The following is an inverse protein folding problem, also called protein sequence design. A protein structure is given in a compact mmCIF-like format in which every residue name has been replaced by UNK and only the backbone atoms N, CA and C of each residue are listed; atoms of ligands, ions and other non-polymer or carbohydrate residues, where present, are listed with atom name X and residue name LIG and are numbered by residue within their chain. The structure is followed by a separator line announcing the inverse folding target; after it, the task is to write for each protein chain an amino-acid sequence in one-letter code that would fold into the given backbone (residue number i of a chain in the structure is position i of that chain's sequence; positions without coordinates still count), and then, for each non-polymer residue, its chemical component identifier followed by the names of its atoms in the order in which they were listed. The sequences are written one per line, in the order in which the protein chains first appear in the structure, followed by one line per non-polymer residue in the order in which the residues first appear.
data_IF_027816637439
#
_entry.id   IF_027816637439
#
_cell.length_a   1.000
_cell.length_b   1.000
_cell.length_c   1.000
_cell.angle_alpha   90.00
_cell.angle_beta   90.00
_cell.angle_gamma   90.00
#
_symmetry.space_group_name_H-M   'P 1'
#
loop_
_entity.id
_entity.type
_entity.pdbx_description
1 polymer ?
#
# COMPACT_ATOMS: atom_id res chain seq x y z
N UNK A 1 -16.49 -0.40 -19.44
CA UNK A 1 -15.00 -0.34 -19.22
C UNK A 1 -14.50 1.14 -18.75
N UNK A 2 -13.93 1.15 -17.65
CA UNK A 2 -13.88 2.31 -16.97
C UNK A 2 -13.16 3.63 -17.93
N UNK A 3 -13.24 4.88 -17.99
CA UNK A 3 -12.72 5.85 -19.14
C UNK A 3 -11.27 5.53 -18.59
N UNK A 4 -10.44 6.47 -19.45
CA UNK A 4 -8.93 6.34 -19.45
C UNK A 4 -8.85 7.85 -18.48
N UNK A 5 -9.66 8.53 -18.55
CA UNK A 5 -9.71 9.67 -17.21
C UNK A 5 -9.85 8.98 -16.26
N UNK A 6 -10.85 8.27 -15.83
CA UNK A 6 -11.02 7.88 -14.30
C UNK A 6 -9.61 7.05 -14.05
N UNK A 7 -9.41 6.40 -14.64
CA UNK A 7 -7.93 5.52 -14.38
C UNK A 7 -7.11 6.27 -13.93
N UNK A 8 -7.03 7.23 -14.66
CA UNK A 8 -5.80 8.48 -14.60
C UNK A 8 -6.14 9.09 -13.19
N UNK A 9 -6.98 9.29 -12.84
CA UNK A 9 -7.57 9.80 -11.47
C UNK A 9 -6.84 8.96 -10.48
N UNK A 10 -7.70 7.34 -10.65
CA UNK A 10 -7.05 6.37 -9.55
C UNK A 10 -5.43 6.50 -9.63
N UNK A 11 -4.68 6.37 -10.40
CA UNK A 11 -3.58 6.07 -10.14
C UNK A 11 -2.91 7.61 -9.59
N UNK A 12 -3.21 8.38 -10.19
CA UNK A 12 -2.63 10.04 -9.49
C UNK A 12 -3.03 9.89 -8.16
N UNK A 13 -4.14 9.16 -7.69
CA UNK A 13 -4.91 9.28 -5.89
C UNK A 13 -3.92 8.24 -5.64
N UNK A 14 -3.59 7.11 -5.98
CA UNK A 14 -2.72 6.18 -5.99
C UNK A 14 -1.58 6.55 -5.42
N UNK A 15 -0.94 7.03 -5.89
CA UNK A 15 0.22 7.98 -5.72
C UNK A 15 0.59 9.02 -4.28
N UNK A 16 -0.46 10.10 -4.27
CA UNK A 16 -0.81 11.24 -3.91
C UNK A 16 -0.84 10.41 -1.92
N UNK A 17 -1.52 9.27 -1.88
CA UNK A 17 -1.86 8.51 -0.85
C UNK A 17 -0.78 7.51 -0.37
N UNK A 18 -0.24 7.02 -1.29
CA UNK A 18 1.38 6.54 -0.67
C UNK A 18 2.26 7.48 -0.44
N UNK A 19 2.29 8.71 -0.81
CA UNK A 19 3.27 9.49 -0.33
C UNK A 19 3.08 10.56 1.06
N UNK A 20 1.72 11.00 0.91
CA UNK A 20 1.27 11.96 1.63
C UNK A 20 -0.17 11.46 2.70
N UNK A 21 -0.47 10.25 2.50
CA UNK A 21 -1.79 9.76 3.03
C UNK A 21 -3.09 10.54 2.79
N UNK A 22 -4.61 10.14 3.89
CA UNK A 22 -5.50 10.95 3.20
C UNK A 22 -5.86 12.55 3.71
N UNK A 23 -5.26 12.66 4.71
CA UNK A 23 -5.30 14.05 4.61
C UNK A 23 -4.23 14.91 4.50
N UNK A 24 -3.07 14.52 3.61
CA UNK A 24 -2.24 14.91 3.27
C UNK A 24 -2.04 15.42 1.52
N UNK A 25 -3.07 14.93 0.94
CA UNK A 25 -3.48 15.07 -0.33
C UNK A 25 -4.77 16.12 -1.05
N UNK A 26 -4.37 16.80 -1.91
CA UNK A 26 -5.96 17.50 -2.34
C UNK A 26 -5.92 17.35 -3.59
N UNK A 27 -7.50 17.70 -4.21
CA UNK A 27 -7.88 18.12 -4.87
C UNK A 27 -7.14 18.86 -6.22
N UNK A 28 -6.53 19.88 -5.82
CA UNK A 28 -5.92 20.78 -6.41
C UNK A 28 -4.45 19.87 -7.43
N UNK A 29 -3.68 19.36 -5.99
CA UNK A 29 -2.49 18.17 -6.22
C UNK A 29 -2.85 17.01 -7.50
N UNK A 30 -4.31 16.59 -7.03
CA UNK A 30 -4.81 15.50 -7.87
C UNK A 30 -5.08 15.54 -9.36
N UNK A 31 -5.73 17.13 -9.61
CA UNK A 31 -5.56 17.76 -10.46
C UNK A 31 -4.28 17.72 -11.50
N UNK A 32 -3.51 18.12 -11.23
CA UNK A 32 -2.30 18.48 -11.39
C UNK A 32 -1.40 17.37 -12.05
N UNK A 33 -1.26 15.94 -10.76
CA UNK A 33 -0.88 14.99 -10.84
C UNK A 33 -1.47 13.89 -12.08
N UNK A 34 -2.63 13.90 -12.28
CA UNK A 34 -4.02 13.57 -12.97
C UNK A 34 -3.92 14.43 -14.10
N UNK A 35 -2.94 15.35 -14.43
CA UNK A 35 -3.05 16.36 -15.86
C UNK A 35 -4.78 16.12 -16.28
N UNK A 36 -5.72 16.39 -14.92
CA UNK A 36 -7.34 16.74 -15.70
C UNK A 36 -7.61 18.34 -14.93
N UNK A 37 -8.52 18.77 -15.69
CA UNK A 37 -8.94 20.10 -15.07
C UNK A 37 -10.41 19.51 -14.05
N UNK A 38 -10.46 19.89 -13.02
CA UNK A 38 -11.06 19.57 -11.87
C UNK A 38 -12.50 19.46 -12.51
N UNK A 39 -13.40 19.86 -13.05
CA UNK A 39 -14.58 19.50 -14.20
C UNK A 39 -13.98 18.18 -14.50
N UNK A 40 -13.33 17.56 -14.70
CA UNK A 40 -13.23 15.85 -15.42
C UNK A 40 -12.86 15.41 -13.78
N UNK A 41 -12.54 15.55 -12.95
CA UNK A 41 -12.30 15.00 -11.59
C UNK A 41 -13.84 14.84 -10.82
N UNK A 42 -14.86 15.77 -11.21
CA UNK A 42 -16.19 16.21 -10.30
C UNK A 42 -17.09 14.83 -11.26
N UNK A 43 -16.75 14.81 -12.78
CA UNK A 43 -17.50 14.60 -13.49
C UNK A 43 -17.50 12.88 -13.57
N UNK A 44 -16.53 12.10 -12.92
CA UNK A 44 -16.17 11.32 -12.48
C UNK A 44 -16.13 10.04 -10.81
N UNK A 45 -15.97 10.77 -10.29
CA UNK A 45 -16.10 11.31 -8.71
C UNK A 45 -17.03 12.49 -8.12
N UNK A 46 -17.79 12.41 -8.36
CA UNK A 46 -18.77 13.32 -7.83
C UNK A 46 -18.98 13.39 -6.26
N UNK A 47 -18.91 12.49 -5.57
CA UNK A 47 -18.60 12.42 -3.61
C UNK A 47 -17.08 12.88 -3.80
N UNK A 48 -16.14 13.57 -4.45
CA UNK A 48 -15.19 14.10 -4.06
C UNK A 48 -13.98 12.93 -3.80
N UNK A 49 -13.08 13.89 -2.91
CA UNK A 49 -12.23 13.51 -2.26
C UNK A 49 -11.90 11.75 -1.50
N UNK A 50 -13.30 11.69 -1.02
CA UNK A 50 -13.99 10.18 -0.30
C UNK A 50 -14.21 9.41 -1.30
N UNK A 51 -14.49 9.61 -2.23
CA UNK A 51 -15.09 8.75 -3.16
C UNK A 51 -13.67 8.09 -4.51
N UNK A 52 -12.57 9.27 -4.28
CA UNK A 52 -11.59 9.16 -5.13
C UNK A 52 -10.50 8.15 -4.00
N UNK A 53 -10.50 8.46 -2.92
CA UNK A 53 -9.80 7.96 -1.98
C UNK A 53 -9.92 6.04 -1.88
N UNK A 54 -11.43 6.31 -1.81
CA UNK A 54 -11.86 4.83 -1.46
C UNK A 54 -11.77 3.92 -2.90
N UNK A 55 -12.01 4.76 -3.51
CA UNK A 55 -11.79 3.78 -5.38
C UNK A 55 -10.20 3.84 -5.26
N UNK A 56 -8.63 4.14 -5.17
CA UNK A 56 -7.83 4.26 -5.29
C UNK A 56 -7.08 2.94 -4.52
N UNK A 57 -7.68 3.19 -2.91
CA UNK A 57 -7.65 1.92 -1.98
C UNK A 57 -7.85 0.64 -2.20
N UNK A 58 -9.53 0.34 -3.08
CA UNK A 58 -9.80 -0.49 -3.24
C UNK A 58 -9.52 -1.39 -4.40
N UNK A 59 -8.79 -0.27 -5.15
CA UNK A 59 -8.50 -0.76 -6.78
C UNK A 59 -6.78 -1.30 -6.00
N UNK A 60 -6.26 -0.44 -4.85
CA UNK A 60 -4.73 -1.23 -5.10
C UNK A 60 -4.93 -2.71 -4.61
N UNK A 61 -6.02 -2.95 -3.18
CA UNK A 61 -6.21 -4.04 -2.91
C UNK A 61 -6.33 -5.30 -3.70
N UNK A 62 -7.31 -4.67 -4.69
CA UNK A 62 -7.74 -5.56 -5.84
C UNK A 62 -6.62 -5.90 -6.78
N UNK A 63 -5.43 -5.18 -6.81
CA UNK A 63 -4.33 -5.63 -7.99
C UNK A 63 -3.91 -6.66 -6.98
N UNK A 64 -3.43 -6.08 -5.93
CA UNK A 64 -2.71 -6.91 -5.11
C UNK A 64 -2.97 -7.97 -4.68
N UNK A 65 -4.12 -8.48 -4.58
CA UNK A 65 -4.59 -9.65 -4.54
C UNK A 65 -4.75 -10.48 -5.76
N UNK A 66 -4.72 -9.61 -6.69
CA UNK A 66 -4.40 -10.48 -8.33
C UNK A 66 -2.89 -11.08 -8.32
N UNK A 67 -2.27 -10.37 -8.49
CA UNK A 67 -0.75 -10.36 -8.75
C UNK A 67 -0.33 -11.82 -7.61
N UNK A 68 -1.01 -11.50 -6.35
CA UNK A 68 -0.29 -13.05 -5.32
C UNK A 68 -1.21 -14.29 -6.08
N UNK A 69 -2.20 -13.85 -6.43
CA UNK A 69 -3.02 -14.78 -7.01
C UNK A 69 -2.68 -15.45 -7.92
N UNK A 70 -2.10 -14.92 -9.05
CA UNK A 70 -1.71 -15.02 -10.46
C UNK A 70 0.04 -15.40 -10.20
N UNK A 71 0.34 -15.35 -9.13
CA UNK A 71 2.12 -15.71 -9.08
C UNK A 71 2.46 -17.12 -9.34
N UNK A 72 3.37 -17.69 -9.73
CA UNK A 72 3.87 -18.97 -9.68
C UNK A 72 3.19 -19.72 -8.40
N UNK A 73 2.75 -21.18 -8.36
CA UNK A 73 2.61 -21.80 -7.71
C UNK A 73 3.69 -22.25 -6.41
N UNK A 74 4.61 -21.50 -6.39
CA UNK A 74 5.82 -21.57 -5.43
C UNK A 74 5.73 -19.96 -4.59
N UNK A 75 5.04 -20.50 -3.31
CA UNK A 75 4.76 -19.81 -2.06
C UNK A 75 5.90 -18.68 -1.42
N UNK A 76 7.55 -19.13 -2.01
CA UNK A 76 8.56 -18.90 -1.28
C UNK A 76 9.19 -17.49 -2.64
N UNK A 77 8.91 -17.61 -3.99
CA UNK A 77 8.85 -16.99 -5.26
C UNK A 77 8.00 -15.60 -4.85
N UNK A 78 6.63 -15.97 -4.56
CA UNK A 78 5.31 -15.26 -4.28
C UNK A 78 5.60 -14.04 -3.23
N UNK A 79 6.11 -14.65 -2.05
CA UNK A 79 6.60 -13.84 -1.03
C UNK A 79 7.61 -12.87 -1.15
N UNK A 80 8.59 -13.64 -1.79
CA UNK A 80 10.08 -12.68 -1.97
C UNK A 80 9.27 -11.60 -3.25
N UNK A 81 8.80 -11.53 -4.25
CA UNK A 81 8.10 -10.90 -5.11
C UNK A 81 7.33 -9.52 -4.74
N UNK A 82 6.86 -9.70 -3.46
CA UNK A 82 5.98 -9.10 -3.31
C UNK A 82 6.59 -8.33 -2.11
N UNK A 83 8.07 -8.50 -1.75
CA UNK A 83 8.88 -7.26 -0.78
C UNK A 83 9.61 -6.59 -2.14
N UNK A 84 10.14 -7.58 -2.98
CA UNK A 84 10.91 -6.92 -4.09
C UNK A 84 10.25 -6.00 -4.99
N UNK A 85 8.74 -6.16 -5.00
CA UNK A 85 8.25 -5.17 -5.84
C UNK A 85 7.66 -3.75 -4.85
N UNK A 86 7.83 -4.00 -3.31
CA UNK A 86 7.87 -2.44 -2.64
C UNK A 86 9.17 -1.92 -2.49
N UNK A 87 10.29 -2.55 -2.45
CA UNK A 87 11.49 -2.11 -2.64
C UNK A 87 11.44 -1.13 -3.53
N UNK A 88 11.60 -1.97 -4.87
CA UNK A 88 11.56 -1.14 -6.29
C UNK A 88 10.57 -0.13 -6.38
N UNK A 89 9.01 0.45 -5.93
CA UNK A 89 8.20 1.66 -5.79
C UNK A 89 9.16 2.79 -4.90
N UNK A 90 9.68 1.97 -3.61
CA UNK A 90 10.37 2.63 -2.61
C UNK A 90 11.57 3.36 -3.28
N UNK A 91 12.42 2.89 -3.85
CA UNK A 91 13.94 3.18 -4.72
C UNK A 91 13.05 4.20 -6.11
N UNK A 92 12.32 3.62 -6.98
CA UNK A 92 11.70 5.07 -7.63
C UNK A 92 11.43 6.10 -7.46
N UNK A 93 10.81 6.30 -6.00
CA UNK A 93 10.33 7.36 -5.70
C UNK A 93 11.13 8.68 -4.73
N UNK A 94 12.27 7.73 -4.95
CA UNK A 94 13.75 8.11 -3.60
C UNK A 94 13.25 7.93 -2.26
N UNK A 95 12.63 6.91 -1.82
CA UNK A 95 11.93 6.67 -0.54
C UNK A 95 10.74 7.64 0.21
N UNK A 96 10.69 8.23 -0.75
CA UNK A 96 9.00 8.79 -0.14
C UNK A 96 7.86 8.92 -0.11
N UNK A 97 7.38 7.53 -0.90
CA UNK A 97 6.72 6.81 -1.05
C UNK A 97 6.39 5.99 0.50
N UNK A 98 5.08 5.32 0.36
CA UNK A 98 4.62 4.31 1.24
C UNK A 98 3.62 3.44 0.55
N UNK A 99 2.79 2.44 1.22
CA UNK A 99 1.65 1.91 0.99
C UNK A 99 0.34 3.02 0.87
N UNK A 100 0.07 2.76 -0.43
CA UNK A 100 -1.07 3.62 -1.26
C UNK A 100 -2.25 2.68 -0.28
N UNK A 101 -2.50 1.92 1.25
CA UNK A 101 -3.58 1.79 1.79
C UNK A 101 -2.65 1.81 3.48
N UNK A 102 -1.98 1.53 3.83
CA UNK A 102 -0.99 1.23 4.80
C UNK A 102 -0.85 3.03 5.35
N UNK A 103 -0.47 3.88 4.70
CA UNK A 103 0.02 5.22 4.75
C UNK A 103 -1.15 6.36 5.04
N UNK A 104 -2.37 5.92 4.54
CA UNK A 104 -3.84 6.58 4.98
C UNK A 104 -4.51 6.11 6.04
N UNK A 105 -4.16 4.81 6.21
CA UNK A 105 -4.97 4.49 7.62
C UNK A 105 -3.69 4.50 9.18
N UNK A 106 -2.65 5.26 8.74
CA UNK A 106 -1.63 5.89 10.20
C UNK A 106 -2.11 7.21 9.72
N UNK A 107 -2.36 8.19 8.97
CA UNK A 107 -2.49 9.60 8.95
C UNK A 107 -3.75 10.05 9.35
N UNK A 108 -4.63 9.54 10.07
CA UNK A 108 -5.77 9.67 10.49
C UNK A 108 -7.09 9.66 9.57
N UNK A 109 -6.53 9.04 8.36
CA UNK A 109 -7.72 8.57 7.24
C UNK A 109 -8.59 7.61 7.82
N UNK A 110 -8.33 6.62 8.87
CA UNK A 110 -9.05 5.83 9.71
C UNK A 110 -10.09 6.66 10.30
N UNK A 111 -10.40 8.42 10.81
CA UNK A 111 -11.12 8.94 11.15
C UNK A 111 -12.10 9.24 10.44
N UNK A 112 -12.46 8.78 9.32
CA UNK A 112 -12.89 8.70 7.76
C UNK A 112 -13.30 7.16 7.51
N UNK A 113 -14.68 7.10 8.03
CA UNK A 113 -15.08 5.58 7.84
C UNK A 113 -14.99 5.30 6.52
N UNK A 114 -15.65 5.72 5.20
CA UNK A 114 -15.30 5.39 4.48
C UNK A 114 -14.09 4.97 4.07
N UNK A 115 -13.12 5.61 4.66
CA UNK A 115 -11.43 5.50 4.26
C UNK A 115 -10.95 4.40 4.85
N UNK A 116 -11.52 4.35 6.15
CA UNK A 116 -10.93 3.09 7.01
C UNK A 116 -11.55 2.19 6.79
N UNK A 117 -12.98 1.66 6.02
CA UNK A 117 -13.24 0.76 5.77
C UNK A 117 -12.95 0.05 4.38
N UNK A 118 -12.44 0.91 3.59
CA UNK A 118 -11.75 0.77 2.00
C UNK A 118 -10.06 -0.35 2.61
N UNK A 119 -9.40 0.68 3.51
CA UNK A 119 -8.35 0.25 3.79
C UNK A 119 -8.23 -1.19 4.65
N UNK A 120 -9.06 -1.31 5.64
CA UNK A 120 -9.74 -2.93 5.89
C UNK A 120 -9.98 -3.66 4.70
N UNK A 121 -11.04 -3.56 3.77
CA UNK A 121 -11.28 -4.34 2.40
C UNK A 121 -9.88 -5.04 1.91
N UNK A 122 -9.16 -3.72 1.57
CA UNK A 122 -8.06 -3.84 1.07
C UNK A 122 -7.10 -5.02 2.02
N UNK A 123 -6.41 -4.54 3.01
CA UNK A 123 -5.69 -5.75 4.09
C UNK A 123 -6.51 -7.08 3.59
N UNK A 124 -7.96 -7.22 3.81
CA UNK A 124 -8.59 -8.07 3.60
C UNK A 124 -8.32 -8.97 2.93
N UNK A 125 -8.54 -8.37 1.29
CA UNK A 125 -8.43 -8.96 -0.12
C UNK A 125 -6.55 -9.62 -0.24
N UNK A 126 -5.95 -8.89 0.54
CA UNK A 126 -4.78 -9.60 0.33
C UNK A 126 -4.08 -10.63 1.31
N UNK A 127 -4.82 -10.55 2.38
CA UNK A 127 -4.77 -12.03 3.43
C UNK A 127 -5.41 -12.87 2.67
N UNK A 128 -6.66 -12.68 2.35
CA UNK A 128 -7.12 -13.52 1.67
C UNK A 128 -6.70 -14.37 0.77
N UNK A 129 -5.79 -13.17 -0.49
CA UNK A 129 -5.28 -14.13 -1.45
C UNK A 129 -3.94 -14.70 -1.25
N UNK A 130 -3.32 -14.58 -0.11
CA UNK A 130 -2.18 -14.68 0.73
C UNK A 130 -2.84 -16.80 1.25
N UNK A 131 -3.41 -16.08 2.04
CA UNK A 131 -4.05 -17.38 2.39
C UNK A 131 -4.66 -18.31 1.25
N UNK A 132 -5.99 -18.23 0.49
CA UNK A 132 -5.84 -18.74 -0.63
C UNK A 132 -4.59 -19.91 -1.38
N UNK A 133 -4.17 -19.22 -1.69
CA UNK A 133 -2.52 -19.98 -2.28
C UNK A 133 -2.09 -20.47 -1.03
N UNK A 134 -1.92 -20.21 0.26
CA UNK A 134 -1.28 -21.14 0.70
C UNK A 134 -2.20 -22.79 1.36
N UNK A 135 -3.15 -22.17 1.16
CA UNK A 135 -4.38 -23.68 1.27
C UNK A 135 -4.08 -24.12 0.13
N UNK A 136 -4.38 -23.96 -0.99
CA UNK A 136 -4.10 -24.67 -2.51
C UNK A 136 -2.38 -24.97 -2.65
N UNK A 137 -1.39 -25.00 -1.68
CA UNK A 137 -0.27 -25.40 -1.44
C UNK A 137 -0.44 -26.79 -0.05
N UNK A 138 -1.58 -26.75 0.44
CA UNK A 138 -1.60 -27.91 1.77
C UNK A 138 -1.43 -27.59 3.22
N UNK A 139 -1.26 -25.96 3.41
CA UNK A 139 -1.72 -25.78 4.51
C UNK A 139 -3.43 -25.87 5.32
N UNK A 140 -3.59 -25.99 6.66
CA UNK A 140 -4.81 -25.67 7.10
C UNK A 140 -5.14 -24.16 6.99
N UNK A 141 -6.66 -23.99 6.67
CA UNK A 141 -6.96 -22.84 6.63
C UNK A 141 -7.16 -22.24 7.79
N UNK A 142 -6.55 -22.49 8.94
CA UNK A 142 -6.07 -21.79 10.13
C UNK A 142 -4.61 -21.19 10.10
N UNK A 143 -3.53 -22.22 9.78
CA UNK A 143 -1.93 -21.69 9.65
C UNK A 143 -2.13 -20.89 8.24
N UNK A 144 -3.10 -21.12 7.27
CA UNK A 144 -2.51 -20.08 6.45
C UNK A 144 -3.06 -18.98 6.22
N UNK A 145 -4.32 -18.94 7.44
CA UNK A 145 -5.04 -17.54 7.60
C UNK A 145 -3.64 -16.96 8.80
N UNK A 146 -3.69 -17.34 9.52
CA UNK A 146 -2.33 -17.07 10.62
C UNK A 146 -0.91 -16.39 9.89
N UNK A 147 -0.58 -16.90 8.80
CA UNK A 147 0.69 -16.81 8.25
C UNK A 147 0.48 -15.82 6.96
N UNK A 148 -0.49 -15.50 6.63
CA UNK A 148 -1.11 -14.44 5.14
C UNK A 148 -1.63 -13.31 6.37
N UNK A 149 -1.92 -13.01 7.42
CA UNK A 149 -1.88 -11.82 8.36
C UNK A 149 -0.63 -11.71 8.80
N UNK A 150 0.82 -12.45 8.96
CA UNK A 150 1.71 -12.17 9.76
C UNK A 150 2.83 -11.42 8.34
N UNK A 151 2.67 -12.02 7.20
CA UNK A 151 3.58 -11.49 5.78
C UNK A 151 2.95 -10.32 5.47
N UNK A 152 1.67 -9.84 5.57
CA UNK A 152 1.23 -8.41 5.78
C UNK A 152 1.31 -7.40 6.37
N UNK A 153 1.47 -8.05 7.76
CA UNK A 153 1.77 -6.86 8.91
C UNK A 153 3.34 -6.77 8.50
N UNK A 154 3.96 -7.85 8.52
CA UNK A 154 5.36 -7.29 8.34
C UNK A 154 5.62 -6.84 7.23
N UNK A 155 5.18 -7.00 6.07
CA UNK A 155 5.26 -6.14 4.81
C UNK A 155 5.12 -4.45 5.04
N UNK A 156 3.83 -4.31 5.88
CA UNK A 156 3.71 -2.85 5.83
C UNK A 156 4.94 -2.51 7.12
N UNK A 157 4.99 -2.95 8.00
CA UNK A 157 6.16 -2.58 9.07
C UNK A 157 7.55 -2.42 8.86
N UNK A 158 7.37 -3.74 7.55
CA UNK A 158 9.48 -3.32 6.81
C UNK A 158 9.04 -2.08 5.71
N UNK A 159 8.64 -1.73 5.00
CA UNK A 159 7.82 -0.63 3.96
C UNK A 159 8.38 0.44 4.78
N UNK A 160 7.35 0.87 6.23
CA UNK A 160 7.87 2.10 7.02
C UNK A 160 8.98 2.26 7.49
N UNK A 161 9.75 1.02 7.89
CA UNK A 161 11.50 1.25 8.02
C UNK A 161 12.53 1.38 7.19
N UNK A 162 11.71 0.45 5.96
CA UNK A 162 12.66 0.79 4.77
C UNK A 162 12.98 2.64 4.12
N UNK A 163 11.42 3.35 4.29
CA UNK A 163 10.97 4.68 4.46
C UNK A 163 11.65 5.66 5.13
N UNK A 164 12.03 5.24 6.24
CA UNK A 164 12.66 5.98 7.40
C UNK A 164 13.98 6.01 7.12
N UNK A 165 14.66 4.62 6.90
CA UNK A 165 15.83 4.53 6.86
C UNK A 165 16.41 4.86 5.38
N UNK A 166 15.73 5.03 4.23
CA UNK A 166 16.02 5.63 2.70
C UNK A 166 17.05 3.98 2.34
N UNK A 167 16.45 2.68 2.73
CA UNK A 167 16.97 1.42 2.42
C UNK A 167 16.41 0.43 2.22
N UNK A 168 16.99 -0.31 1.30
CA UNK A 168 15.97 -1.42 1.01
C UNK A 168 16.37 -2.82 2.22
N UNK A 169 17.29 -2.52 2.93
CA UNK A 169 17.46 -3.43 3.95
C UNK A 169 16.86 -4.22 5.06
N UNK A 170 15.76 -3.18 5.27
CA UNK A 170 14.45 -3.70 6.08
C UNK A 170 13.51 -4.84 5.40
N UNK A 171 13.09 -4.42 4.18
CA UNK A 171 12.36 -5.11 3.45
C UNK A 171 13.32 -6.19 2.80
N UNK A 172 14.38 -6.79 2.52
CA UNK A 172 15.21 -8.17 2.36
C UNK A 172 15.39 -8.14 3.39
N UNK A 173 15.89 -7.84 4.57
CA UNK A 173 15.58 -8.81 5.88
C UNK A 173 14.35 -9.55 6.39
N UNK A 174 13.16 -9.00 6.14
CA UNK A 174 11.87 -9.32 6.20
C UNK A 174 11.59 -10.13 5.41
N UNK A 175 12.01 -10.20 4.14
CA UNK A 175 12.01 -11.30 3.11
C UNK A 175 12.35 -12.22 3.91
N UNK A 176 13.69 -12.42 3.83
CA UNK A 176 14.30 -13.29 3.83
C UNK A 176 13.71 -14.23 5.51
N UNK A 177 12.88 -13.42 6.17
CA UNK A 177 12.71 -13.70 8.05
C UNK A 177 11.35 -14.46 7.03
N UNK A 178 10.33 -13.76 6.48
CA UNK A 178 9.07 -14.82 5.94
C UNK A 178 9.27 -15.88 5.47
N UNK A 179 10.34 -16.23 4.58
CA UNK A 179 10.92 -17.33 3.79
C UNK A 179 10.86 -18.06 4.12
N UNK A 180 11.76 -18.17 5.97
CA UNK A 180 12.08 -19.07 6.13
C UNK A 180 10.51 -19.34 7.42
N UNK A 181 10.02 -18.24 8.00
CA UNK A 181 8.87 -18.33 8.52
C UNK A 181 7.83 -20.07 7.74
N UNK A 182 7.45 -19.26 6.36
CA UNK A 182 6.75 -19.95 5.15
C UNK A 182 7.22 -21.60 5.59
N UNK A 183 8.64 -22.01 5.34
CA UNK A 183 9.51 -22.90 5.01
C UNK A 183 8.97 -23.77 6.32
N UNK A 184 9.18 -23.79 7.67
CA UNK A 184 9.01 -23.94 9.11
C UNK A 184 7.42 -24.38 8.99
N UNK A 185 6.35 -23.35 8.30
CA UNK A 185 4.86 -23.75 8.56
C UNK A 185 4.29 -25.22 7.65
N UNK A 186 5.25 -25.49 6.48
CA UNK A 186 4.97 -26.41 5.99
C UNK A 186 5.84 -27.50 6.08
N UNK A 187 6.87 -27.54 7.02
CA UNK A 187 7.63 -28.44 7.60
C UNK A 187 6.60 -29.02 8.92
N UNK A 188 6.28 -28.30 9.20
CA UNK A 188 5.96 -28.79 10.62
C UNK A 188 4.17 -29.51 10.26
N UNK A 189 3.47 -28.81 9.03
CA UNK A 189 2.41 -29.56 8.20
C UNK A 189 3.11 -30.94 7.80
N UNK A 190 3.87 -30.87 7.49
CA UNK A 190 4.75 -32.50 6.64
C UNK A 190 4.16 -32.21 5.31
N UNK A 191 4.41 -30.92 4.94
CA UNK A 191 4.37 -30.64 3.46
C UNK A 191 5.71 -30.28 2.67
N UNK A 192 6.90 -30.14 3.45
CA UNK A 192 7.80 -29.89 2.81
C UNK A 192 9.06 -30.57 3.17
N UNK A 193 9.48 -30.99 2.71
CA UNK A 193 10.75 -31.87 3.12
C UNK A 193 12.09 -30.99 3.33
N UNK A 194 12.42 -30.45 4.44
CA UNK A 194 14.36 -29.93 3.97
C UNK A 194 15.03 -30.59 3.99
N UNK A 195 15.10 -31.72 3.61
CA UNK A 195 16.32 -32.65 3.47
C UNK A 195 16.57 -32.98 1.99
N UNK A 196 15.32 -32.74 1.29
CA UNK A 196 14.88 -33.17 -0.19
C UNK A 196 15.51 -31.67 -0.68
N UNK A 197 15.41 -30.41 -0.20
CA UNK A 197 15.60 -29.52 -0.90
C UNK A 197 16.79 -28.91 -0.55
N UNK A 198 17.76 -29.21 0.18
CA UNK A 198 19.07 -29.41 0.03
C UNK A 198 20.10 -30.00 -0.96
N UNK A 199 19.30 -31.07 -1.56
CA UNK A 199 20.36 -31.75 -2.69
C UNK A 199 20.13 -31.18 -3.71
N UNK A 200 19.18 -30.31 -4.10
CA UNK A 200 18.36 -29.32 -5.65
C UNK A 200 19.44 -28.43 -5.63
N UNK A 201 19.90 -27.56 -4.62
CA UNK A 201 20.39 -26.50 -4.63
C UNK A 201 21.96 -25.95 -4.88
N UNK A 202 22.29 -27.58 -5.92
CA UNK A 202 24.41 -27.68 -5.69
C UNK A 202 24.61 -27.30 -7.43
N UNK A 203 23.46 -26.82 -8.28
CA UNK A 203 23.97 -26.51 -9.38
C UNK A 203 22.59 -25.98 -9.84
N UNK A 204 22.42 -24.32 -9.83
CA UNK A 204 21.46 -23.13 -10.49
C UNK A 204 22.33 -22.16 -10.45
N UNK A 205 23.27 -21.62 -11.95
CA UNK A 205 23.65 -20.11 -11.90
C UNK A 205 22.18 -19.59 -12.15
N UNK A 206 22.30 -18.16 -11.55
CA UNK A 206 21.48 -17.28 -11.50
C UNK A 206 20.99 -16.28 -12.68
N UNK A 207 19.85 -17.08 -13.27
CA UNK A 207 19.13 -16.45 -14.52
C UNK A 207 17.74 -16.26 -13.54
N UNK A 208 17.33 -15.37 -12.43
CA UNK A 208 15.75 -14.12 -12.34
C UNK A 208 15.72 -13.21 -13.62
N UNK A 209 16.17 -13.02 -14.68
CA UNK A 209 15.47 -12.30 -15.59
C UNK A 209 14.30 -12.96 -16.24
N UNK A 210 13.35 -13.82 -14.82
CA UNK A 210 12.19 -13.64 -15.68
C UNK A 210 10.63 -12.16 -15.58
N UNK A 211 10.98 -12.01 -16.83
CA UNK A 211 10.56 -10.44 -16.53
C UNK A 211 8.49 -11.04 -15.73
N UNK A 212 8.45 -9.68 -15.49
CA UNK A 212 7.41 -9.87 -14.23
C UNK A 212 6.23 -9.78 -15.39
N UNK A 213 5.11 -10.05 -15.88
CA UNK A 213 4.27 -9.17 -16.21
C UNK A 213 4.35 -7.96 -16.11
N UNK A 214 3.88 -6.95 -16.73
CA UNK A 214 3.65 -5.74 -16.52
C UNK A 214 2.76 -5.49 -15.89
N UNK A 215 2.34 -5.56 -14.24
CA UNK A 215 1.45 -5.17 -13.83
C UNK A 215 0.96 -3.72 -14.15
N UNK A 216 -0.13 -3.28 -15.08
CA UNK A 216 -0.19 -2.67 -15.85
C UNK A 216 -0.79 -1.47 -15.06
N UNK A 217 0.42 -0.79 -14.01
CA UNK A 217 0.32 0.17 -13.59
C UNK A 217 0.04 1.40 -14.52
N UNK A 218 0.32 1.36 -15.86
CA UNK A 218 -0.12 2.72 -16.95
C UNK A 218 1.99 3.36 -16.86
N UNK A 219 2.42 3.87 -17.65
CA UNK A 219 3.75 4.25 -17.87
C UNK A 219 3.31 5.40 -16.93
N UNK A 220 4.14 5.94 -16.05
CA UNK A 220 4.40 7.21 -14.71
C UNK A 220 4.33 8.05 -16.07
N UNK A 221 3.38 8.90 -15.33
CA UNK A 221 2.70 10.48 -16.19
C UNK A 221 4.63 10.72 -16.05
N UNK A 222 4.74 11.54 -17.02
CA UNK A 222 5.92 12.14 -16.82
C UNK A 222 6.53 13.10 -16.43
N UNK A 223 7.69 12.77 -15.87
CA UNK A 223 8.27 13.32 -14.62
C UNK A 223 8.07 14.49 -14.22
N UNK A 224 7.18 14.74 -12.70
CA UNK A 224 6.93 16.24 -12.08
C UNK A 224 8.25 16.78 -11.97
N UNK A 225 8.06 17.63 -12.67
CA UNK A 225 9.29 19.04 -12.47
C UNK A 225 9.89 18.63 -11.18
N UNK A 226 11.44 18.37 -11.40
CA UNK A 226 12.06 18.85 -9.83
C UNK A 226 11.96 19.92 -9.40
N UNK A 227 10.80 20.05 -7.91
CA UNK A 227 11.19 21.51 -7.51
C UNK A 227 12.52 21.98 -7.39
N UNK A 228 12.50 23.18 -7.71
CA UNK A 228 14.09 23.98 -7.72
C UNK A 228 14.34 23.62 -6.44
N UNK A 229 16.16 23.70 -6.13
CA UNK A 229 16.86 22.88 -4.58
C UNK A 229 16.35 23.79 -3.59
N UNK A 230 15.36 24.71 -2.99
CA UNK A 230 15.56 25.18 -1.76
C UNK A 230 13.96 25.14 -0.81
N UNK A 231 13.76 23.95 -0.67
CA UNK A 231 12.55 23.22 0.33
C UNK A 231 12.10 24.20 0.58
N UNK A 232 11.96 24.89 0.70
CA UNK A 232 10.18 26.04 1.12
C UNK A 232 9.25 25.95 0.02
N UNK A 233 8.37 25.11 0.72
CA UNK A 233 6.93 25.98 -0.08
C UNK A 233 6.88 27.11 0.40
N UNK A 234 6.10 27.44 -0.46
CA UNK A 234 5.95 28.86 -0.09
C UNK A 234 4.73 29.48 0.40
N UNK A 235 5.31 30.59 1.20
CA UNK A 235 4.31 30.61 2.30
C UNK A 235 3.13 30.73 1.92
N UNK A 236 2.26 29.78 2.97
CA UNK A 236 1.40 29.71 3.33
C UNK A 236 0.89 30.56 4.45
N UNK A 237 0.40 31.69 3.46
CA UNK A 237 -0.20 32.80 4.28
C UNK A 237 -0.21 32.81 6.11
N UNK A 238 0.54 33.30 6.96
CA UNK A 238 0.17 33.09 8.13
C UNK A 238 -1.45 33.46 8.66
N UNK A 239 -1.88 34.20 8.03
CA UNK A 239 -3.68 34.56 8.08
C UNK A 239 -4.53 33.71 8.35
N UNK A 240 -3.61 32.47 7.05
CA UNK A 240 -5.09 31.04 7.28
C UNK A 240 -4.98 30.60 8.71
N UNK A 241 -3.57 30.19 9.00
CA UNK A 241 -3.40 29.74 10.24
C UNK A 241 -3.65 30.24 11.53
N UNK A 242 -3.90 31.67 11.32
CA UNK A 242 -4.26 32.36 12.61
C UNK A 242 -6.08 32.13 12.99
N UNK A 243 -6.73 32.38 10.99
CA UNK A 243 -7.80 32.21 11.71
C UNK A 243 -9.12 31.19 12.27
N UNK A 244 -7.95 29.78 12.35
CA UNK A 244 -8.21 28.64 12.81
C UNK A 244 -7.81 28.31 14.80
N UNK A 245 -7.37 29.24 14.98
CA UNK A 245 -7.29 29.79 16.22
C UNK A 245 -7.93 30.84 17.15
N UNK A 246 -9.33 30.99 16.39
CA UNK A 246 -10.17 32.38 16.88
C UNK A 246 -12.05 31.60 16.96
N UNK A 247 -11.95 30.18 17.09
CA UNK A 247 -13.10 29.59 17.54
C UNK A 247 -13.31 29.65 19.05
N UNK A 248 -14.23 30.58 19.32
CA UNK A 248 -14.39 29.92 20.85
C UNK A 248 -14.90 28.87 20.86
N UNK A 249 -14.47 28.17 22.32
CA UNK A 249 -14.83 26.77 22.47
C UNK A 249 -16.11 27.02 23.64
N UNK A 250 -17.50 26.52 22.73
CA UNK A 250 -18.82 26.67 22.77
C UNK A 250 -18.77 26.08 24.59
N UNK A 251 -19.17 26.29 25.96
CA UNK A 251 -19.67 26.43 26.86
C UNK A 251 -20.42 25.12 27.20
N UNK A 252 -20.16 23.51 27.76
CA UNK A 252 -21.32 22.94 27.38
C UNK A 252 -21.59 23.23 29.50
N UNK A 253 -23.33 23.31 29.11
CA UNK A 253 -24.34 23.85 29.91
C UNK A 253 -24.11 22.54 31.26
N UNK A 254 -23.33 22.97 32.64
CA UNK A 254 -23.51 22.57 33.39
C UNK A 254 -24.48 21.78 33.93
N UNK A 255 -24.75 19.84 34.21
CA UNK A 255 -25.48 19.01 34.49
C UNK A 255 -25.53 19.38 35.91
N UNK A 256 -26.81 19.85 36.69
CA UNK A 256 -26.84 19.89 38.04
C UNK A 256 -26.76 18.61 39.07
N UNK A 257 -26.56 18.46 40.17
CA UNK A 257 -26.15 17.25 40.85
C UNK A 257 -27.71 16.72 41.21
N UNK A 258 -27.55 15.21 41.47
CA UNK A 258 -29.13 14.66 42.41
C UNK A 258 -29.39 14.97 44.04
N UNK A 259 -30.34 15.33 44.31
CA UNK A 259 -30.75 15.32 45.14
C UNK A 259 -30.83 13.95 45.79
#
# INVERSE_FOLDING_TARGET
MVSESRRRIEVAACELLARHGYHGFGLKALSEAACLPYGSIYHHFPGGKEEIAVAAITGTGTRTGRMIRQAPTDVFATTATLFEFMTRKLAQSDWVDGCPIGTPALDGGSDVEAVREACGAAFDAMEQAFAGLLAELGLSAQAAGELATTVVAAYEGATVLARVRRSADPLHTVATAMERLVRITFTEAGRYDAGAAAESTGTGSSDIDAEMPDADFGDPPAAVPAVDGDGILPDVDARVVAAAADEPVDQVPGADPPS
#
